data_IF_144584047277
#
_entry.id   IF_144584047277
#
_cell.length_a   1.000
_cell.length_b   1.000
_cell.length_c   1.000
_cell.angle_alpha   90.00
_cell.angle_beta   90.00
_cell.angle_gamma   90.00
#
_symmetry.space_group_name_H-M   'P 1'
#
loop_
_entity.id
_entity.type
_entity.pdbx_description
1 polymer ?
#
# COMPACT_ATOMS: atom_id res chain seq x y z
N UNK A 1 3.20 20.97 0.77
CA UNK A 1 4.01 20.26 -0.59
C UNK A 1 2.66 19.42 -1.08
N UNK A 2 2.56 19.64 -2.45
CA UNK A 2 1.55 19.00 -3.38
C UNK A 2 2.01 17.49 -3.71
N UNK A 3 0.91 16.34 -3.74
CA UNK A 3 0.53 15.07 -3.54
C UNK A 3 1.60 14.43 -4.53
N UNK A 4 1.68 15.08 -5.63
CA UNK A 4 2.21 14.57 -7.21
C UNK A 4 3.73 14.92 -6.49
N UNK A 5 4.18 16.39 -6.36
CA UNK A 5 5.34 16.75 -5.50
C UNK A 5 6.72 15.24 -4.33
N UNK A 6 5.37 14.84 -3.51
CA UNK A 6 5.78 13.57 -2.37
C UNK A 6 5.63 12.47 -3.58
N UNK A 7 5.16 12.57 -4.10
CA UNK A 7 4.90 11.44 -4.96
C UNK A 7 6.79 10.59 -5.72
N UNK A 8 6.78 12.24 -6.58
CA UNK A 8 8.01 12.11 -7.43
C UNK A 8 9.33 12.04 -6.30
N UNK A 9 9.40 12.48 -5.23
CA UNK A 9 10.31 12.84 -4.19
C UNK A 9 10.31 11.36 -3.80
N UNK A 10 9.57 10.60 -3.74
CA UNK A 10 9.15 9.20 -2.92
C UNK A 10 9.99 8.05 -3.92
N UNK A 11 9.80 8.13 -5.43
CA UNK A 11 10.09 7.92 -6.05
C UNK A 11 11.69 7.84 -6.51
N UNK A 12 11.85 9.27 -6.80
CA UNK A 12 13.60 9.41 -6.47
C UNK A 12 14.27 8.80 -5.76
N UNK A 13 13.66 8.60 -4.56
CA UNK A 13 14.10 8.29 -3.06
C UNK A 13 14.68 6.31 -3.11
N UNK A 14 13.90 5.72 -3.84
CA UNK A 14 13.81 4.51 -3.78
C UNK A 14 14.30 3.82 -4.66
N UNK A 15 14.06 4.86 -6.24
CA UNK A 15 14.77 4.07 -7.40
C UNK A 15 15.15 5.32 -8.48
N UNK A 16 15.98 5.91 -7.88
CA UNK A 16 16.53 7.33 -8.76
C UNK A 16 17.15 7.00 -9.81
N UNK A 17 17.00 5.76 -10.83
CA UNK A 17 17.44 5.08 -11.86
C UNK A 17 15.92 5.08 -13.06
N UNK A 18 14.96 5.11 -11.85
CA UNK A 18 13.88 4.65 -12.74
C UNK A 18 12.78 5.85 -12.35
N UNK A 19 13.08 6.69 -11.49
CA UNK A 19 11.90 7.73 -10.85
C UNK A 19 10.84 7.69 -11.75
N UNK A 20 10.77 7.85 -12.85
CA UNK A 20 9.86 8.80 -13.42
C UNK A 20 8.43 7.31 -13.74
N UNK A 21 9.28 6.63 -14.00
CA UNK A 21 8.38 5.40 -14.06
C UNK A 21 7.56 4.89 -12.80
N UNK A 22 8.26 4.85 -11.54
CA UNK A 22 7.77 4.66 -10.56
C UNK A 22 6.72 5.38 -10.13
N UNK A 23 6.92 6.95 -10.31
CA UNK A 23 6.08 7.91 -10.33
C UNK A 23 4.88 8.01 -10.94
N UNK A 24 4.62 7.25 -12.62
CA UNK A 24 3.73 6.99 -13.19
C UNK A 24 2.93 5.55 -12.49
N UNK A 25 3.60 4.78 -12.08
CA UNK A 25 2.98 3.22 -11.24
C UNK A 25 1.92 4.26 -10.01
N UNK A 26 2.54 5.19 -9.72
CA UNK A 26 1.49 5.56 -8.06
C UNK A 26 0.84 6.61 -8.90
N UNK A 27 0.57 7.04 -9.89
CA UNK A 27 -0.08 8.05 -9.99
C UNK A 27 -1.76 7.58 -10.76
N UNK A 28 -1.26 6.46 -11.69
CA UNK A 28 -2.06 5.59 -12.16
C UNK A 28 -2.28 4.59 -11.86
N UNK A 29 -1.57 3.73 -10.92
CA UNK A 29 -2.28 2.44 -10.29
C UNK A 29 -2.32 2.06 -9.11
N UNK A 30 -2.61 3.56 -8.08
CA UNK A 30 -3.09 3.26 -7.05
C UNK A 30 -4.51 3.90 -6.60
N UNK A 31 -5.32 3.55 -6.00
CA UNK A 31 -6.47 4.23 -5.21
C UNK A 31 -6.35 4.42 -4.17
N UNK A 32 -6.95 6.38 -4.24
CA UNK A 32 -7.24 7.51 -2.85
C UNK A 32 -7.80 6.91 -2.33
N UNK A 33 -7.48 6.42 -0.62
CA UNK A 33 -8.65 6.28 0.13
C UNK A 33 -8.54 7.21 1.28
N UNK A 34 -8.41 8.58 0.64
CA UNK A 34 -7.96 10.14 1.87
C UNK A 34 -6.93 9.99 2.63
N UNK A 35 -6.36 8.83 3.32
CA UNK A 35 -5.20 9.21 4.34
C UNK A 35 -4.34 7.95 3.58
N UNK A 36 -4.37 7.26 2.65
CA UNK A 36 -3.44 6.21 2.25
C UNK A 36 -3.75 6.20 0.56
N UNK A 37 -2.74 6.15 -0.42
CA UNK A 37 -2.41 5.12 -1.43
C UNK A 37 -2.16 3.37 -1.48
N UNK A 38 -2.96 2.88 -2.10
CA UNK A 38 -2.99 1.31 -2.24
C UNK A 38 -3.24 0.93 -3.72
N UNK A 39 -2.28 0.27 -4.22
CA UNK A 39 -2.14 -0.28 -5.63
C UNK A 39 -3.36 -1.29 -6.22
N UNK A 40 -3.92 -1.03 -7.27
CA UNK A 40 -4.93 -1.47 -7.58
C UNK A 40 -4.64 -2.88 -8.34
N UNK A 41 -5.79 -3.96 -8.52
CA UNK A 41 -5.40 -4.84 -10.18
C UNK A 41 -5.55 -3.82 -11.08
N UNK A 42 -5.64 -2.88 -11.79
CA UNK A 42 -5.22 -2.59 -13.23
C UNK A 42 -4.97 -0.86 -12.73
N UNK A 43 -4.71 -0.39 -14.36
CA UNK A 43 -4.23 1.04 -14.80
C UNK A 43 -5.37 2.36 -14.04
N UNK A 44 -5.37 3.26 -14.47
CA UNK A 44 -6.39 4.01 -14.53
C UNK A 44 -5.88 5.25 -15.11
N UNK A 45 -6.76 5.45 -16.72
CA UNK A 45 -6.37 6.89 -17.29
C UNK A 45 -6.72 8.17 -16.64
N UNK A 46 -7.43 8.30 -15.31
CA UNK A 46 -7.35 9.58 -14.37
C UNK A 46 -6.63 9.26 -13.60
N UNK A 47 -5.50 10.47 -13.34
CA UNK A 47 -4.60 10.18 -12.74
C UNK A 47 -5.19 10.95 -11.04
N UNK A 48 -4.33 10.52 -10.18
CA UNK A 48 -4.67 11.19 -8.67
C UNK A 48 -4.53 12.44 -8.90
N UNK A 49 -5.59 13.22 -7.85
CA UNK A 49 -5.60 14.64 -7.80
C UNK A 49 -4.71 14.75 -7.29
N UNK A 50 -4.19 16.11 -7.46
CA UNK A 50 -2.99 16.66 -7.04
C UNK A 50 -3.36 17.64 -5.56
N UNK A 51 -3.45 17.09 -4.79
CA UNK A 51 -3.90 17.85 -3.32
C UNK A 51 -3.07 18.10 -2.68
N UNK A 52 -3.02 19.56 -1.98
CA UNK A 52 -2.13 19.92 -0.98
C UNK A 52 -2.11 18.65 0.66
N UNK A 53 -1.15 18.47 0.59
CA UNK A 53 -0.94 17.49 1.84
C UNK A 53 -0.36 17.89 2.84
N UNK A 54 0.32 19.44 3.27
CA UNK A 54 1.30 20.00 4.12
C UNK A 54 2.60 19.49 3.91
N UNK A 55 3.21 19.91 5.04
CA UNK A 55 4.39 19.59 5.02
C UNK A 55 4.82 18.10 5.74
N UNK A 56 5.32 17.20 5.30
CA UNK A 56 5.43 15.52 5.24
C UNK A 56 7.29 15.12 5.44
N UNK A 57 7.70 14.78 6.48
CA UNK A 57 9.09 14.34 6.30
C UNK A 57 9.46 13.11 5.89
N UNK A 58 8.72 11.94 6.88
CA UNK A 58 8.60 10.93 7.13
C UNK A 58 7.47 9.83 6.70
N UNK A 59 7.33 9.30 5.59
CA UNK A 59 6.26 8.44 4.99
C UNK A 59 6.96 6.98 5.05
N UNK A 60 5.29 6.15 5.39
CA UNK A 60 5.29 4.32 5.71
C UNK A 60 5.22 4.01 4.23
N UNK A 61 5.39 3.61 3.32
CA UNK A 61 5.88 2.76 2.14
C UNK A 61 5.27 1.39 2.61
N UNK A 62 4.64 0.68 2.46
CA UNK A 62 4.30 -1.44 3.02
C UNK A 62 4.11 -1.73 1.81
N UNK A 63 5.13 -2.72 1.71
CA UNK A 63 5.09 -3.75 0.60
C UNK A 63 4.22 -5.23 0.41
N UNK A 64 2.95 -5.73 -0.19
CA UNK A 64 2.74 -7.18 0.04
C UNK A 64 3.91 -8.48 0.07
N UNK A 65 5.08 -8.24 -0.62
CA UNK A 65 6.12 -8.88 -0.95
C UNK A 65 7.73 -7.99 -1.04
N UNK A 66 8.80 -8.18 -0.44
CA UNK A 66 10.08 -7.89 -0.72
C UNK A 66 10.16 -7.37 -2.39
N UNK A 67 10.82 -6.14 -2.37
CA UNK A 67 10.99 -5.80 -4.09
C UNK A 67 11.90 -4.92 -3.98
N UNK A 68 13.11 -4.84 -5.06
CA UNK A 68 14.45 -4.85 -5.13
C UNK A 68 14.20 -3.63 -6.00
N UNK A 69 13.94 -2.38 -5.36
CA UNK A 69 13.79 -1.09 -6.19
C UNK A 69 15.24 -0.69 -7.25
N UNK A 70 16.62 -1.06 -6.61
CA UNK A 70 17.35 -0.90 -7.50
C UNK A 70 17.93 -2.10 -8.67
N UNK A 71 17.30 -2.94 -8.64
CA UNK A 71 17.35 -3.89 -9.72
C UNK A 71 16.05 -4.24 -10.81
N UNK A 72 14.86 -3.58 -9.61
CA UNK A 72 13.88 -4.24 -10.60
C UNK A 72 12.70 -2.70 -10.93
N UNK A 73 12.88 -2.39 -12.02
CA UNK A 73 11.77 -1.41 -12.83
C UNK A 73 10.13 -2.18 -13.19
N UNK A 74 10.36 -3.30 -12.69
CA UNK A 74 8.98 -4.58 -13.55
C UNK A 74 8.20 -4.07 -11.96
N UNK A 75 7.27 -2.74 -12.68
CA UNK A 75 6.23 -2.29 -11.40
C UNK A 75 4.75 -3.09 -11.80
N UNK A 76 4.97 -3.13 -13.11
CA UNK A 76 3.68 -3.71 -14.18
C UNK A 76 3.98 -5.81 -14.35
N UNK A 77 3.08 -6.70 -14.20
CA UNK A 77 3.10 -7.86 -15.08
C UNK A 77 3.27 -7.33 -16.43
N UNK A 78 4.76 -7.66 -16.63
CA UNK A 78 4.80 -7.44 -18.52
C UNK A 78 3.82 -8.45 -18.83
N UNK A 79 3.26 -8.09 -19.85
CA UNK A 79 3.77 -8.85 -21.62
C UNK A 79 2.66 -7.75 -22.54
N UNK A 80 2.96 -8.59 -23.68
CA UNK A 80 1.20 -7.56 -24.81
C UNK A 80 0.22 -8.37 -24.75
N UNK A 81 -0.18 -7.49 -23.18
CA UNK A 81 -0.84 -7.26 -22.36
C UNK A 81 -2.03 -5.80 -22.82
N UNK A 82 -3.48 -6.22 -22.76
CA UNK A 82 -4.33 -4.64 -22.60
C UNK A 82 -4.10 -4.17 -21.34
N UNK A 83 -3.29 -3.65 -20.44
CA UNK A 83 -3.34 -3.42 -18.93
C UNK A 83 -3.62 -4.74 -18.18
N UNK A 84 -2.62 -5.50 -17.52
CA UNK A 84 -2.86 -6.31 -16.60
C UNK A 84 -2.30 -5.51 -14.93
N UNK A 85 -2.31 -7.02 -13.99
CA UNK A 85 -2.04 -6.74 -13.04
C UNK A 85 -0.80 -6.19 -12.54
N UNK A 86 -0.27 -5.95 -11.13
CA UNK A 86 1.00 -5.53 -10.71
C UNK A 86 1.84 -6.25 -9.93
N UNK A 87 3.33 -6.31 -10.43
CA UNK A 87 3.85 -6.86 -9.75
C UNK A 87 4.13 -6.51 -7.99
N UNK A 88 4.76 -5.00 -8.17
CA UNK A 88 5.07 -4.25 -7.11
C UNK A 88 3.23 -3.60 -6.62
N UNK A 89 3.35 -4.46 -5.28
CA UNK A 89 1.84 -4.33 -4.44
C UNK A 89 2.41 -3.09 -3.00
N UNK A 90 2.08 -2.27 -3.63
CA UNK A 90 2.52 -1.67 -2.34
C UNK A 90 1.24 -1.08 -1.38
N UNK A 91 1.48 -0.18 -0.36
CA UNK A 91 0.37 1.10 0.37
C UNK A 91 1.54 1.98 0.82
N UNK A 92 0.49 3.46 0.26
CA UNK A 92 1.82 4.53 0.48
C UNK A 92 1.12 5.48 1.22
N UNK A 93 1.12 5.99 2.64
CA UNK A 93 0.27 7.08 3.64
C UNK A 93 0.85 8.15 3.10
N UNK A 94 -0.09 9.15 2.95
CA UNK A 94 0.10 10.35 2.97
C UNK A 94 -0.01 11.60 3.50
N UNK A 95 0.28 10.89 5.12
CA UNK A 95 0.94 11.70 6.14
C UNK A 95 1.99 11.68 6.73
N UNK A 96 2.60 12.26 7.74
CA UNK A 96 3.65 12.52 8.18
C UNK A 96 3.52 11.67 9.21
N UNK A 97 4.83 10.31 9.60
CA UNK A 97 5.04 9.47 10.28
C UNK A 97 5.87 9.04 11.06
N UNK A 98 6.63 10.57 11.13
CA UNK A 98 7.83 10.59 11.89
C UNK A 98 7.57 10.23 13.39
N UNK A 99 6.28 10.25 13.97
CA UNK A 99 6.24 9.67 15.78
C UNK A 99 6.10 8.02 15.42
N UNK A 100 7.12 7.51 15.97
CA UNK A 100 7.69 6.00 15.83
C UNK A 100 6.03 5.36 16.24
N UNK A 101 5.50 5.83 17.20
CA UNK A 101 4.26 4.61 18.10
C UNK A 101 2.88 4.98 16.51
N UNK A 102 2.83 5.72 15.88
CA UNK A 102 2.09 6.07 14.84
C UNK A 102 2.64 5.34 13.85
N UNK A 103 3.97 5.38 13.54
CA UNK A 103 4.51 4.54 12.36
C UNK A 103 4.37 3.14 12.71
N UNK A 104 4.33 2.11 13.86
CA UNK A 104 3.77 0.95 14.18
C UNK A 104 2.76 0.97 14.36
N UNK A 105 1.51 1.44 14.33
CA UNK A 105 0.47 1.18 14.72
C UNK A 105 0.01 1.30 13.14
N UNK A 106 0.57 1.63 12.03
CA UNK A 106 0.01 1.86 10.76
C UNK A 106 0.85 0.65 9.95
N UNK A 107 2.22 0.44 10.61
CA UNK A 107 2.37 -0.81 9.82
C UNK A 107 1.37 -2.44 10.12
N UNK A 108 1.17 -2.37 11.33
CA UNK A 108 0.62 -3.31 11.87
C UNK A 108 -0.78 -3.67 11.56
N UNK A 109 -1.45 -2.20 11.31
CA UNK A 109 -2.42 -2.08 9.93
C UNK A 109 -2.35 -2.65 8.74
N UNK A 110 -1.21 -2.31 8.52
CA UNK A 110 -1.37 -2.77 6.47
C UNK A 110 -0.66 -3.76 6.55
N UNK A 111 -0.05 -4.37 7.31
CA UNK A 111 0.38 -5.65 7.28
C UNK A 111 -0.97 -6.40 7.77
N UNK A 112 -2.02 -6.30 8.86
CA UNK A 112 -3.26 -6.76 8.87
C UNK A 112 -4.32 -7.29 7.00
N UNK A 113 -4.27 -6.16 6.62
CA UNK A 113 -4.65 -5.87 4.96
C UNK A 113 -3.43 -6.84 3.79
N UNK A 114 -2.39 -7.62 4.05
CA UNK A 114 -1.76 -7.65 3.42
C UNK A 114 -0.55 -7.65 3.02
N UNK A 115 0.18 -6.01 3.68
CA UNK A 115 1.11 -5.55 3.08
C UNK A 115 2.12 -5.61 4.14
N UNK A 116 3.13 -6.87 4.25
CA UNK A 116 3.60 -6.75 5.59
C UNK A 116 4.87 -6.50 5.62
N UNK A 117 5.27 -5.72 4.24
CA UNK A 117 6.54 -5.04 4.17
C UNK A 117 7.08 -3.87 4.18
N UNK A 118 7.11 -3.36 5.86
CA UNK A 118 7.12 -1.88 5.60
C UNK A 118 8.87 -1.35 5.06
N UNK A 119 8.66 -0.26 4.85
CA UNK A 119 9.65 0.48 4.10
C UNK A 119 9.62 2.23 5.15
N UNK A 120 10.38 2.75 5.83
CA UNK A 120 10.26 4.29 6.07
C UNK A 120 11.29 5.06 5.32
N UNK A 121 10.60 5.78 4.55
CA UNK A 121 10.59 6.83 3.66
C UNK A 121 10.95 8.12 4.45
N UNK A 122 12.53 8.38 4.30
CA UNK A 122 12.76 9.78 4.97
C UNK A 122 13.15 11.16 3.69
N UNK A 123 12.03 12.09 3.79
CA UNK A 123 12.13 13.07 2.50
C UNK A 123 13.60 14.13 2.68
N UNK A 124 13.73 14.71 3.85
CA UNK A 124 14.48 15.12 4.44
C UNK A 124 16.12 14.64 4.15
N UNK A 125 17.24 15.05 3.25
CA UNK A 125 18.36 14.17 2.58
C UNK A 125 18.14 12.84 1.69
N UNK A 126 16.84 12.59 1.68
CA UNK A 126 16.30 11.42 0.88
C UNK A 126 17.09 10.14 1.10
N UNK A 127 16.70 9.50 2.07
CA UNK A 127 16.61 8.38 2.42
C UNK A 127 15.43 6.71 2.28
N UNK A 128 15.89 5.87 2.54
CA UNK A 128 14.98 4.76 3.22
C UNK A 128 15.57 3.62 4.04
N UNK A 129 15.13 3.36 4.85
CA UNK A 129 14.92 1.72 5.53
C UNK A 129 13.65 1.09 5.58
N UNK A 130 14.61 -0.43 5.25
CA UNK A 130 13.65 -1.89 5.50
C UNK A 130 13.71 -2.38 6.59
N UNK A 131 12.53 -1.71 6.90
CA UNK A 131 12.17 -2.31 8.20
C UNK A 131 11.94 -4.07 8.26
N UNK A 132 12.22 -4.64 9.59
CA UNK A 132 11.73 -6.03 9.77
C UNK A 132 9.92 -6.59 9.21
N UNK A 133 9.99 -7.59 8.30
CA UNK A 133 8.57 -8.08 8.16
C UNK A 133 7.59 -7.90 9.38
N UNK A 134 6.48 -7.75 9.27
CA UNK A 134 5.40 -7.51 10.28
C UNK A 134 4.89 -8.75 9.91
N UNK A 135 5.57 -10.06 10.85
CA UNK A 135 4.73 -11.44 10.80
C UNK A 135 3.34 -11.10 10.74
N UNK A 136 2.64 -11.30 10.26
CA UNK A 136 0.87 -11.44 10.15
C UNK A 136 0.58 -13.02 10.69
N UNK A 137 0.13 -12.62 11.94
CA UNK A 137 -0.68 -14.38 13.03
C UNK A 137 -1.87 -13.97 12.12
N UNK A 138 -2.46 -13.92 10.76
CA UNK A 138 -3.04 -14.39 9.85
C UNK A 138 -2.84 -15.28 9.30
N UNK A 139 -2.32 -16.54 9.02
CA UNK A 139 -2.90 -17.68 7.93
C UNK A 139 -3.24 -18.47 9.44
N UNK A 140 -4.82 -18.84 9.19
CA UNK A 140 -5.76 -19.74 9.69
C UNK A 140 -6.43 -18.76 10.45
N UNK A 141 -7.40 -17.93 10.09
CA UNK A 141 -8.93 -18.05 10.53
C UNK A 141 -9.45 -18.41 9.56
N UNK A 142 -10.23 -19.46 9.58
CA UNK A 142 -11.37 -19.68 8.35
C UNK A 142 -12.41 -18.68 8.62
N UNK A 143 -12.89 -17.73 7.62
CA UNK A 143 -13.96 -16.93 7.97
C UNK A 143 -15.17 -17.78 8.55
N UNK A 144 -15.33 -17.75 10.25
CA UNK A 144 -16.66 -17.84 10.99
C UNK A 144 -17.56 -16.70 10.49
N UNK A 145 -18.14 -17.46 8.89
CA UNK A 145 -19.16 -16.36 8.62
C UNK A 145 -19.96 -17.33 9.83
N UNK A 146 -19.97 -16.36 10.94
CA UNK A 146 -20.83 -16.13 11.74
C UNK A 146 -22.36 -16.05 11.28
N UNK A 147 -22.80 -17.22 10.55
CA UNK A 147 -24.14 -17.77 10.35
C UNK A 147 -25.30 -17.89 11.17
N UNK A 148 -25.13 -16.51 12.01
CA UNK A 148 -26.04 -16.18 13.03
C UNK A 148 -27.12 -16.55 12.60
N UNK A 149 -27.74 -15.88 10.96
CA UNK A 149 -28.92 -15.92 10.58
C UNK A 149 -29.50 -17.96 9.89
N UNK A 150 -28.56 -19.08 10.18
CA UNK A 150 -28.75 -20.26 10.21
C UNK A 150 -29.37 -20.80 11.25
N UNK A 151 -28.48 -20.28 12.53
CA UNK A 151 -29.00 -21.08 13.69
C UNK A 151 -30.31 -20.06 14.32
N UNK A 152 -30.68 -19.41 13.93
CA UNK A 152 -31.93 -18.49 14.38
C UNK A 152 -33.23 -19.07 13.54
N UNK A 153 -32.39 -19.35 11.86
CA UNK A 153 -33.76 -20.46 11.01
C UNK A 153 -33.92 -21.71 11.49
N UNK A 154 -32.87 -22.56 11.99
CA UNK A 154 -33.05 -23.99 11.97
C UNK A 154 -33.69 -24.32 13.61
N UNK A 155 -33.25 -23.26 14.54
CA UNK A 155 -34.16 -23.42 15.96
C UNK A 155 -35.62 -22.52 15.82
N UNK A 156 -36.29 -21.89 14.84
CA UNK A 156 -37.75 -21.35 14.58
C UNK A 156 -39.02 -22.21 13.80
N UNK A 157 -38.07 -23.77 13.20
CA UNK A 157 -38.57 -24.57 12.70
C UNK A 157 -38.48 -26.17 13.69
N UNK A 158 -38.40 -25.84 14.53
CA UNK A 158 -38.31 -26.93 15.67
C UNK A 158 -39.43 -27.04 16.77
N UNK A 159 -40.18 -25.67 16.62
CA UNK A 159 -40.88 -25.91 18.15
C UNK A 159 -42.59 -25.82 17.40
N UNK A 160 -42.81 -26.59 16.79
CA UNK A 160 -44.56 -27.53 16.40
C UNK A 160 -44.47 -28.47 16.97
#
# INVERSE_FOLDING_TARGET
>A
MKTHELYKNIASILTPKNSEELFDYIVHSMDYHGSFLRSRYCYWENVIPDIDCGEIATVLLSLNQPFDFNESANYYEDIDSPYPFTILKMQLFLYDLSDSKRFRQKSEWSAAAGFAYPLKVSLPGGSFEILPAVNNLRRNNPIKRRNKRLTDFLQSNNEE
#
